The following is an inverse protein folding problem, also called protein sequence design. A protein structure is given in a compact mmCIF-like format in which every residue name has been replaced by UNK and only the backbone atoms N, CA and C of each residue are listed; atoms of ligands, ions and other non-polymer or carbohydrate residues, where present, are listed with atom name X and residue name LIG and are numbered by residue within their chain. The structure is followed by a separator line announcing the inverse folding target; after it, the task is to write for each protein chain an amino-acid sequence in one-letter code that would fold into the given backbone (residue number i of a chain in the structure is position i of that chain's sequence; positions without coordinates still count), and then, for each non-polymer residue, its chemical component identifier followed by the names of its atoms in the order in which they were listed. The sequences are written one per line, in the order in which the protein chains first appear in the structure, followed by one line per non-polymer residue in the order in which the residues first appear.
data_IF_298766962326
#
_entry.id   IF_298766962326
#
_cell.length_a   1.000
_cell.length_b   1.000
_cell.length_c   1.000
_cell.angle_alpha   90.00
_cell.angle_beta   90.00
_cell.angle_gamma   90.00
#
_symmetry.space_group_name_H-M   'P 1'
#
loop_
_entity.id
_entity.type
_entity.pdbx_description
1 polymer ?
#
# COMPACT_ATOMS: atom_id res chain seq x y z
N UNK A 1 17.02 -5.64 5.90
CA UNK A 1 15.96 -5.20 6.50
C UNK A 1 15.14 -5.60 7.56
N UNK A 2 15.95 -5.63 8.65
CA UNK A 2 15.81 -6.84 10.15
C UNK A 2 14.97 -8.03 10.24
N UNK A 3 13.60 -7.49 10.20
CA UNK A 3 12.42 -8.69 9.90
C UNK A 3 12.37 -9.48 8.65
N UNK A 4 12.86 -8.67 7.74
CA UNK A 4 13.05 -9.64 6.31
C UNK A 4 14.61 -10.50 5.77
N UNK A 5 15.13 -10.03 6.41
CA UNK A 5 16.43 -10.97 7.07
C UNK A 5 16.38 -11.95 7.58
N UNK A 6 15.58 -11.58 8.69
CA UNK A 6 15.01 -12.82 9.96
C UNK A 6 14.41 -13.56 9.62
N UNK A 7 13.02 -13.42 8.50
CA UNK A 7 12.00 -14.50 8.10
C UNK A 7 11.65 -14.17 6.56
N UNK A 8 11.89 -15.83 6.19
CA UNK A 8 11.68 -15.83 4.78
C UNK A 8 10.06 -15.36 4.02
N UNK A 9 9.31 -15.64 5.16
CA UNK A 9 8.04 -14.72 5.01
C UNK A 9 7.48 -13.39 5.10
N UNK A 10 8.41 -12.61 5.27
CA UNK A 10 8.24 -11.18 5.03
C UNK A 10 9.33 -10.39 4.52
N UNK A 11 8.71 -9.93 3.58
CA UNK A 11 8.89 -8.71 2.67
C UNK A 11 9.50 -7.65 2.98
N UNK A 12 10.21 -6.68 2.27
CA UNK A 12 10.05 -4.75 2.96
C UNK A 12 10.17 -4.48 1.32
N UNK A 13 9.48 -4.02 0.60
CA UNK A 13 9.40 -3.61 -0.47
C UNK A 13 9.06 -1.81 -0.13
N UNK A 14 10.27 -0.87 -0.34
CA UNK A 14 10.39 0.71 -0.18
C UNK A 14 10.04 0.80 -1.48
N UNK A 15 8.89 2.06 -1.95
CA UNK A 15 8.04 2.58 -3.05
C UNK A 15 8.42 4.30 -2.74
N UNK A 16 9.00 5.13 -3.93
CA UNK A 16 8.81 6.25 -3.88
C UNK A 16 8.21 6.73 -4.51
N UNK A 17 7.07 7.86 -4.90
CA UNK A 17 6.21 8.73 -5.71
C UNK A 17 7.41 9.65 -6.05
N UNK A 18 8.19 10.23 -5.76
CA UNK A 18 8.94 11.03 -6.18
C UNK A 18 10.51 11.35 -5.74
N UNK A 19 11.43 9.92 -6.45
CA UNK A 19 12.41 9.72 -6.00
C UNK A 19 13.25 10.48 -7.09
N UNK A 20 14.33 10.76 -6.08
CA UNK A 20 16.23 10.89 -6.40
C UNK A 20 16.60 10.21 -7.33
N UNK A 21 17.92 10.38 -8.31
CA UNK A 21 18.67 10.09 -9.22
C UNK A 21 19.40 8.73 -8.31
N UNK A 22 19.30 9.03 -7.47
CA UNK A 22 20.29 7.77 -6.88
C UNK A 22 19.39 6.77 -6.64
N UNK A 23 18.18 6.73 -6.63
CA UNK A 23 17.39 5.96 -5.83
C UNK A 23 16.84 4.26 -6.79
N UNK A 24 17.21 3.13 -6.54
CA UNK A 24 17.44 2.36 -7.44
C UNK A 24 16.12 0.86 -6.55
N UNK A 25 15.05 1.66 -6.17
CA UNK A 25 13.79 0.38 -5.55
C UNK A 25 12.89 0.83 -6.49
N UNK A 26 11.41 1.28 -5.97
CA UNK A 26 10.10 1.12 -7.04
C UNK A 26 9.99 2.50 -6.87
N UNK A 27 9.01 2.94 -7.75
CA UNK A 27 8.90 4.31 -8.28
C UNK A 27 7.40 4.02 -8.74
N UNK A 28 6.44 5.21 -7.71
CA UNK A 28 5.24 5.62 -7.94
C UNK A 28 4.14 5.39 -6.96
N UNK A 29 2.84 4.87 -6.84
CA UNK A 29 2.55 4.43 -5.46
C UNK A 29 2.45 3.30 -5.35
N UNK A 30 1.97 3.06 -4.03
CA UNK A 30 2.83 2.01 -3.35
C UNK A 30 1.16 0.73 -3.69
N UNK A 31 0.03 1.43 -4.43
CA UNK A 31 -0.94 0.35 -4.97
C UNK A 31 -0.56 -0.51 -5.97
N UNK A 32 -0.27 0.11 -6.79
CA UNK A 32 0.13 0.22 -7.86
C UNK A 32 1.38 -0.76 -8.27
N UNK A 33 2.49 -0.64 -7.49
CA UNK A 33 3.34 -1.56 -6.79
C UNK A 33 2.88 -2.86 -6.38
N UNK A 34 1.95 -3.02 -5.88
CA UNK A 34 1.42 -3.89 -5.32
C UNK A 34 0.47 -4.92 -6.61
N UNK A 35 -0.23 -3.84 -7.08
CA UNK A 35 -0.99 -4.73 -8.80
C UNK A 35 0.17 -4.90 -9.77
N UNK A 36 1.35 -4.67 -9.27
CA UNK A 36 2.43 -4.88 -10.93
C UNK A 36 3.10 -6.45 -9.72
N UNK A 37 2.82 -6.49 -8.83
CA UNK A 37 3.81 -7.87 -7.79
C UNK A 37 3.02 -9.06 -7.81
N UNK A 38 1.63 -8.69 -7.89
CA UNK A 38 0.19 -9.72 -7.51
C UNK A 38 -0.43 -9.98 -8.63
N UNK A 39 -0.84 -10.65 -9.02
CA UNK A 39 -1.70 -10.52 -10.79
C UNK A 39 -3.30 -10.76 -10.28
N UNK A 40 -3.36 -11.76 -9.15
CA UNK A 40 -4.81 -12.18 -8.31
C UNK A 40 -4.33 -11.66 -7.02
N UNK A 41 -5.78 -10.96 -6.31
CA UNK A 41 -5.48 -10.68 -5.02
C UNK A 41 -6.68 -11.40 -4.25
N UNK A 42 -6.87 -12.81 -4.78
CA UNK A 42 -7.86 -13.76 -4.22
C UNK A 42 -7.06 -13.92 -2.76
N UNK A 43 -7.82 -14.03 -1.58
CA UNK A 43 -6.77 -14.58 -0.14
C UNK A 43 -6.02 -14.32 -0.06
N UNK A 44 -5.99 -12.83 -0.24
CA UNK A 44 -5.09 -11.65 0.42
C UNK A 44 -5.93 -11.01 1.56
N UNK A 45 -5.32 -10.45 2.59
CA UNK A 45 -6.05 -9.56 3.55
C UNK A 45 -5.20 -8.58 3.61
N UNK A 46 -5.30 -7.36 3.29
CA UNK A 46 -4.48 -6.11 3.42
C UNK A 46 -4.95 -5.18 4.62
N UNK A 47 -3.67 -4.57 5.42
CA UNK A 47 -3.72 -4.27 6.17
C UNK A 47 -2.89 -2.50 5.87
N UNK A 48 -3.72 -1.49 5.60
CA UNK A 48 -3.44 -0.67 5.12
C UNK A 48 -3.71 0.88 6.15
N UNK A 49 -2.48 2.00 6.00
CA UNK A 49 -2.60 2.72 6.82
C UNK A 49 -1.80 4.35 6.51
N UNK A 50 -2.48 5.00 6.37
CA UNK A 50 -2.37 6.74 5.23
C UNK A 50 -2.74 7.49 5.01
N UNK A 51 -2.90 8.14 4.45
CA UNK A 51 -3.53 9.46 3.72
C UNK A 51 -4.98 8.65 3.19
N UNK A 52 -6.35 9.62 3.57
CA UNK A 52 -7.03 9.56 3.00
C UNK A 52 -7.53 8.79 1.87
N UNK A 53 -6.89 9.83 0.46
CA UNK A 53 -6.89 9.23 -0.70
C UNK A 53 -6.24 8.66 -1.12
N UNK A 54 -4.97 8.24 -0.51
CA UNK A 54 -4.03 6.81 -0.79
C UNK A 54 -5.01 5.47 -0.36
N UNK A 55 -5.90 5.78 0.35
CA UNK A 55 -6.27 4.62 1.90
C UNK A 55 -7.83 4.07 0.31
N UNK A 56 -8.33 5.11 -0.33
CA UNK A 56 -9.38 4.87 -1.18
C UNK A 56 -9.04 4.10 -2.27
N UNK A 57 -7.73 4.69 -2.81
CA UNK A 57 -7.14 4.26 -4.33
C UNK A 57 -6.80 2.74 -3.92
N UNK A 58 -6.00 2.59 -2.41
CA UNK A 58 -5.47 1.14 -2.70
C UNK A 58 -6.97 0.09 -2.42
N UNK A 59 -8.17 0.55 -1.49
CA UNK A 59 -9.29 -0.29 -1.68
C UNK A 59 -9.54 -0.35 -3.02
N UNK A 60 -10.06 0.72 -3.56
CA UNK A 60 -11.01 0.66 -4.53
C UNK A 60 -9.80 -0.05 -5.89
N UNK A 61 -8.45 -0.24 -6.01
CA UNK A 61 -8.15 -0.98 -6.87
C UNK A 61 -7.39 -2.21 -6.75
N UNK A 62 -7.43 -2.63 -5.58
CA UNK A 62 -7.24 -4.10 -4.92
C UNK A 62 -8.41 -4.85 -5.21
N UNK A 63 -9.63 -4.52 -5.00
CA UNK A 63 -11.02 -5.44 -5.32
C UNK A 63 -11.31 -5.64 -6.56
N UNK A 64 -10.36 -4.59 -7.71
CA UNK A 64 -10.92 -4.56 -8.83
C UNK A 64 -9.94 -5.47 -9.51
N UNK A 65 -8.97 -5.97 -8.39
CA UNK A 65 -7.51 -7.12 -8.89
C UNK A 65 -8.22 -8.61 -8.11
N UNK A 66 -9.45 -8.59 -7.85
CA UNK A 66 -9.88 -10.16 -7.06
C UNK A 66 -10.02 -10.05 -5.67
N UNK A 67 -9.40 -8.70 -5.19
CA UNK A 67 -9.80 -8.77 -3.36
C UNK A 67 -10.91 -8.99 -3.32
N UNK A 68 -11.45 -9.77 -2.20
CA UNK A 68 -12.61 -9.77 -1.28
C UNK A 68 -12.70 -8.22 -0.15
N UNK A 69 -14.02 -7.36 -0.28
CA UNK A 69 -13.55 -6.03 0.42
C UNK A 69 -13.79 -6.47 1.58
N UNK A 70 -14.32 -7.36 2.18
CA UNK A 70 -14.16 -7.60 3.79
C UNK A 70 -12.72 -8.06 4.43
N UNK A 71 -11.72 -8.19 3.54
CA UNK A 71 -10.75 -8.43 3.61
C UNK A 71 -9.91 -7.32 3.79
N UNK A 72 -9.68 -6.01 3.18
CA UNK A 72 -9.46 -4.48 3.33
C UNK A 72 -9.74 -3.60 4.88
N UNK A 73 -8.99 -3.91 5.87
CA UNK A 73 -8.73 -3.22 7.11
C UNK A 73 -7.86 -1.84 6.51
N UNK A 74 -8.48 -1.29 7.37
CA UNK A 74 -7.48 0.15 7.47
C UNK A 74 -7.86 1.29 8.42
N UNK A 75 -6.19 2.13 8.68
CA UNK A 75 -6.83 3.20 9.40
C UNK A 75 -6.32 4.24 8.54
N UNK A 76 -7.10 5.27 8.03
CA UNK A 76 -7.27 6.43 7.32
C UNK A 76 -6.65 7.48 8.36
N UNK A 77 -5.74 8.44 8.08
CA UNK A 77 -5.66 9.83 8.34
C UNK A 77 -6.25 10.74 8.31
N UNK A 78 -7.45 10.84 9.06
CA UNK A 78 -8.31 11.92 9.39
C UNK A 78 -8.27 12.68 9.89
N UNK A 79 -7.87 14.06 9.58
CA UNK A 79 -7.86 15.22 10.91
C UNK A 79 -8.56 15.46 11.54
N UNK A 80 -8.71 15.11 12.90
CA UNK A 80 -9.64 15.76 13.91
C UNK A 80 -10.19 17.07 13.88
N UNK A 81 -9.80 17.86 13.10
CA UNK A 81 -10.26 19.47 12.70
C UNK A 81 -9.22 19.81 11.47
N UNK A 82 -10.89 20.46 10.84
CA UNK A 82 -10.89 21.62 9.52
C UNK A 82 -10.51 22.46 10.24
N UNK A 83 -9.11 22.85 10.27
CA UNK A 83 -8.72 24.37 10.36
C UNK A 83 -8.33 24.77 9.17
N UNK A 84 -8.69 25.95 8.14
CA UNK A 84 -8.03 26.33 7.11
C UNK A 84 -7.05 27.22 7.85
N UNK A 85 -5.53 26.89 7.14
CA UNK A 85 -4.74 27.71 7.35
C UNK A 85 -4.77 28.96 7.19
#
# INVERSE_FOLDING_TARGET
AKWADEHDNIHFVPVLSEPNEAWQGKTGFVHESVLSDFDDLTGYEVYACGPPDMIKAAAKTFVEQGMIKDNFFSDAFVFAFTGKK
#
